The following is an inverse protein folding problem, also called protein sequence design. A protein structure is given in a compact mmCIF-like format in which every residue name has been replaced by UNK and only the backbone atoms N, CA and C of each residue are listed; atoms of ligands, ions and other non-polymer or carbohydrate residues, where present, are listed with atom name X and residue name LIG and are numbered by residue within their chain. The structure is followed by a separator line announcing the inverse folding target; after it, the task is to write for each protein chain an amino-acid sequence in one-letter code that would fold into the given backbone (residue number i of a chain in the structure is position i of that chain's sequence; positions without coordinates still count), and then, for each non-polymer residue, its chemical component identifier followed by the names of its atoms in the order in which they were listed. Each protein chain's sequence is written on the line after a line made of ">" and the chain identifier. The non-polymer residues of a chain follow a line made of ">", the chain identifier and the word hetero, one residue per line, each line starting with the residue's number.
data_IF_782722767605
#
_entry.id   IF_782722767605
#
_cell.length_a   1.000
_cell.length_b   1.000
_cell.length_c   1.000
_cell.angle_alpha   90.00
_cell.angle_beta   90.00
_cell.angle_gamma   90.00
#
_symmetry.space_group_name_H-M   'P 1'
#
loop_
_entity.id
_entity.type
_entity.pdbx_description
1 polymer ?
#
# COMPACT_ATOMS: atom_id res chain seq x y z
N UNK A 1 -57.35 -1.81 -88.05
CA UNK A 1 -57.86 -2.92 -87.06
C UNK A 1 -56.56 -2.77 -86.21
N UNK A 2 -57.00 -2.62 -84.59
CA UNK A 2 -56.87 -2.89 -83.70
C UNK A 2 -55.36 -3.58 -83.09
N UNK A 3 -54.77 -3.36 -82.36
CA UNK A 3 -53.26 -3.72 -82.11
C UNK A 3 -53.48 -5.07 -81.06
N UNK A 4 -51.92 -5.64 -80.64
CA UNK A 4 -51.96 -6.50 -79.57
C UNK A 4 -50.39 -5.88 -78.86
N UNK A 5 -50.24 -5.46 -78.14
CA UNK A 5 -48.72 -5.12 -77.51
C UNK A 5 -48.77 -6.17 -76.17
N UNK A 6 -47.96 -6.84 -76.02
CA UNK A 6 -47.73 -7.67 -74.78
C UNK A 6 -45.74 -7.64 -74.68
N UNK A 7 -45.54 -6.82 -73.87
CA UNK A 7 -45.03 -7.41 -72.92
C UNK A 7 -43.45 -7.66 -72.99
N UNK A 8 -42.38 -7.59 -73.32
CA UNK A 8 -40.92 -8.12 -73.34
C UNK A 8 -40.40 -8.38 -71.74
N UNK A 9 -40.98 -9.33 -70.92
CA UNK A 9 -40.52 -9.98 -69.56
C UNK A 9 -39.17 -10.19 -69.56
N UNK A 10 -38.13 -9.23 -69.48
CA UNK A 10 -36.63 -9.62 -69.21
C UNK A 10 -36.47 -9.45 -67.82
N UNK A 11 -36.48 -11.29 -67.52
CA UNK A 11 -36.36 -11.94 -66.61
C UNK A 11 -34.84 -11.77 -65.92
N UNK A 12 -34.52 -10.47 -65.15
CA UNK A 12 -33.89 -9.55 -64.25
C UNK A 12 -33.04 -11.45 -63.84
N UNK A 13 -32.46 -12.04 -64.26
CA UNK A 13 -31.09 -12.67 -63.36
C UNK A 13 -31.28 -11.78 -61.66
N UNK A 14 -31.70 -11.79 -61.03
CA UNK A 14 -31.25 -11.25 -59.84
C UNK A 14 -30.04 -11.72 -59.45
N UNK A 15 -29.10 -11.09 -60.02
CA UNK A 15 -27.28 -11.92 -58.69
C UNK A 15 -28.03 -11.80 -57.59
N UNK A 16 -28.69 -12.37 -56.76
CA UNK A 16 -28.21 -12.55 -55.59
C UNK A 16 -26.89 -12.38 -54.82
N UNK A 17 -25.92 -11.47 -55.20
CA UNK A 17 -25.44 -11.47 -54.62
C UNK A 17 -25.37 -11.49 -53.01
N UNK A 18 -25.21 -12.85 -52.81
CA UNK A 18 -24.83 -13.21 -51.10
C UNK A 18 -23.74 -12.18 -50.79
N UNK A 19 -23.82 -11.65 -49.84
CA UNK A 19 -23.04 -10.66 -49.41
C UNK A 19 -22.72 -11.90 -48.14
N UNK A 20 -21.50 -12.45 -48.78
CA UNK A 20 -20.94 -13.33 -47.51
C UNK A 20 -20.82 -12.20 -46.54
N UNK A 21 -20.88 -12.33 -45.35
CA UNK A 21 -19.93 -11.41 -44.40
C UNK A 21 -19.33 -12.35 -43.49
N UNK A 22 -18.74 -12.60 -43.99
CA UNK A 22 -16.78 -12.90 -44.12
C UNK A 22 -16.88 -12.00 -42.91
N UNK A 23 -17.30 -12.58 -41.48
CA UNK A 23 -17.10 -11.79 -40.38
C UNK A 23 -15.33 -11.65 -40.46
N UNK A 24 -14.83 -10.15 -40.06
CA UNK A 24 -14.42 -9.65 -39.85
C UNK A 24 -13.50 -10.66 -38.62
N UNK A 25 -11.97 -10.61 -38.95
CA UNK A 25 -10.83 -11.38 -37.88
C UNK A 25 -11.51 -10.35 -36.82
N UNK A 26 -11.49 -10.91 -35.32
CA UNK A 26 -11.25 -9.88 -33.77
C UNK A 26 -10.57 -8.76 -34.39
N UNK A 27 -10.44 -7.86 -34.07
CA UNK A 27 -9.15 -6.41 -33.50
C UNK A 27 -9.25 -7.18 -31.84
N UNK A 28 -8.19 -6.29 -31.18
CA UNK A 28 -7.72 -6.92 -30.13
C UNK A 28 -7.86 -5.07 -29.45
N UNK A 29 -7.99 -5.03 -28.14
CA UNK A 29 -8.15 -3.75 -27.44
C UNK A 29 -6.31 -2.81 -27.62
N UNK A 30 -6.66 -2.21 -27.42
CA UNK A 30 -5.29 -0.91 -27.40
C UNK A 30 -5.56 -0.11 -26.42
N UNK A 31 -4.47 -0.12 -25.71
CA UNK A 31 -4.13 0.57 -24.64
C UNK A 31 -4.06 2.30 -24.79
N UNK A 32 -5.13 3.33 -24.23
CA UNK A 32 -4.99 4.67 -24.57
C UNK A 32 -4.47 5.41 -23.51
N UNK A 33 -4.77 4.83 -22.24
CA UNK A 33 -3.79 5.82 -21.17
C UNK A 33 -3.57 4.95 -19.90
N UNK A 34 -2.56 4.85 -19.42
CA UNK A 34 -2.15 4.05 -18.13
C UNK A 34 -1.81 5.21 -16.88
N UNK A 35 -2.54 5.64 -15.94
CA UNK A 35 -1.68 6.58 -14.92
C UNK A 35 -2.47 6.18 -13.96
N UNK A 36 -1.48 6.42 -12.63
CA UNK A 36 -0.89 6.16 -10.88
C UNK A 36 -0.79 7.35 -10.55
N UNK A 37 -1.57 7.92 -9.12
CA UNK A 37 -1.29 8.95 -8.48
C UNK A 37 0.08 9.35 -8.26
N UNK A 38 0.21 7.85 -7.23
CA UNK A 38 1.78 7.39 -7.18
C UNK A 38 2.15 6.33 -7.06
N UNK A 39 3.68 6.00 -7.20
CA UNK A 39 4.36 4.70 -7.25
C UNK A 39 5.04 4.70 -6.11
N UNK A 40 4.76 5.57 -5.35
CA UNK A 40 4.93 5.26 -3.95
C UNK A 40 4.40 5.51 -2.84
N UNK A 41 4.13 4.22 -2.10
CA UNK A 41 3.52 4.91 -0.85
C UNK A 41 3.35 4.35 0.68
N UNK A 42 2.78 4.58 1.79
CA UNK A 42 3.34 3.62 3.17
C UNK A 42 2.44 2.78 3.00
N UNK A 43 2.74 1.93 3.77
CA UNK A 43 2.02 0.20 4.34
C UNK A 43 0.49 1.09 4.74
N UNK A 44 -0.21 -0.62 4.25
CA UNK A 44 -1.25 0.21 4.36
C UNK A 44 -2.33 1.42 3.49
N UNK A 45 -1.46 2.35 3.16
CA UNK A 45 -1.98 3.50 2.04
C UNK A 45 -2.72 3.07 0.94
N UNK A 46 -3.31 3.65 -0.17
CA UNK A 46 -3.83 4.10 -1.08
C UNK A 46 -3.26 4.33 -2.15
N UNK A 47 -3.33 3.91 -2.95
CA UNK A 47 -2.62 3.50 -4.48
C UNK A 47 -3.93 3.93 -5.68
N UNK A 48 -4.53 4.88 -6.44
CA UNK A 48 -5.50 5.01 -7.47
C UNK A 48 -4.60 4.51 -9.08
N UNK A 49 -5.24 3.98 -9.50
CA UNK A 49 -5.11 3.97 -10.74
C UNK A 49 -6.20 3.86 -11.84
N UNK A 50 -5.72 4.49 -13.13
CA UNK A 50 -6.68 4.82 -14.26
C UNK A 50 -6.55 4.57 -15.47
N UNK A 51 -6.73 3.40 -15.85
CA UNK A 51 -6.20 2.62 -17.44
C UNK A 51 -7.68 2.55 -18.19
N UNK A 52 -7.35 3.37 -19.54
CA UNK A 52 -8.58 3.30 -20.48
C UNK A 52 -8.43 2.59 -21.72
N UNK A 53 -8.56 1.64 -22.57
CA UNK A 53 -8.87 1.12 -23.34
C UNK A 53 -9.75 1.47 -24.64
N UNK A 54 -9.60 1.30 -25.90
CA UNK A 54 -10.26 0.69 -26.77
C UNK A 54 -10.44 -0.01 -27.85
N UNK A 55 -11.30 -0.58 -28.70
CA UNK A 55 -11.64 -1.39 -29.44
C UNK A 55 -11.81 -0.68 -30.93
N UNK A 56 -11.08 -1.20 -31.80
CA UNK A 56 -11.62 -1.21 -33.46
C UNK A 56 -13.09 -1.67 -33.72
N UNK A 57 -13.44 -2.83 -33.08
CA UNK A 57 -14.91 -3.69 -33.69
C UNK A 57 -15.36 -3.39 -32.89
N UNK A 58 -15.57 -2.18 -31.42
CA UNK A 58 -16.17 -1.56 -30.50
C UNK A 58 -16.71 -2.73 -30.00
N UNK A 59 -15.79 -3.66 -29.44
CA UNK A 59 -16.55 -4.76 -28.65
C UNK A 59 -16.22 -4.29 -27.29
N UNK A 60 -17.19 -5.27 -26.15
CA UNK A 60 -16.78 -4.55 -24.73
C UNK A 60 -15.79 -4.73 -24.13
N UNK A 61 -14.71 -3.64 -23.34
CA UNK A 61 -13.48 -4.23 -22.69
C UNK A 61 -13.93 -4.91 -21.15
N UNK A 62 -13.47 -5.58 -20.52
CA UNK A 62 -13.15 -6.36 -19.78
C UNK A 62 -11.69 -6.06 -19.01
N UNK A 63 -11.86 -5.25 -17.63
CA UNK A 63 -10.61 -5.25 -16.99
C UNK A 63 -10.34 -6.30 -15.56
N UNK A 64 -9.60 -6.91 -15.99
CA UNK A 64 -9.10 -7.99 -14.59
C UNK A 64 -7.59 -6.98 -13.78
N UNK A 65 -7.42 -6.69 -12.83
CA UNK A 65 -6.35 -6.71 -11.29
C UNK A 65 -6.17 -7.55 -10.73
N UNK A 66 -4.50 -7.74 -10.71
CA UNK A 66 -4.27 -8.33 -10.03
C UNK A 66 -3.07 -8.08 -9.35
N UNK A 67 -3.11 -7.95 -7.98
CA UNK A 67 -1.62 -7.83 -6.78
C UNK A 67 -0.92 -9.20 -6.57
N UNK A 68 -1.46 -10.17 -7.08
CA UNK A 68 -0.52 -11.45 -6.68
C UNK A 68 -0.58 -12.26 -5.28
N UNK A 69 -1.96 -11.80 -4.28
CA UNK A 69 -1.53 -12.08 -3.64
C UNK A 69 -1.30 -11.06 -2.34
N UNK A 70 -0.74 -9.25 -2.73
CA UNK A 70 -0.65 -8.48 -2.17
C UNK A 70 -1.46 -7.37 -1.73
N UNK A 71 -1.51 -6.62 -0.66
CA UNK A 71 -2.88 -6.05 -0.48
C UNK A 71 -4.25 -6.39 -0.88
N UNK A 72 -5.10 -5.24 -0.65
CA UNK A 72 -6.43 -5.45 -0.89
C UNK A 72 -6.99 -4.06 -2.34
N UNK A 73 -7.61 -5.04 -3.00
CA UNK A 73 -8.98 -3.38 -4.02
C UNK A 73 -9.78 -2.97 -3.13
N UNK A 74 -10.16 -2.36 -3.15
CA UNK A 74 -11.21 -1.57 -3.23
C UNK A 74 -12.82 -1.70 -3.01
N UNK A 75 -12.47 -2.22 -4.46
CA UNK A 75 -13.75 -2.80 -4.90
C UNK A 75 -13.41 -3.65 -5.53
N UNK A 76 -13.48 -4.94 -4.67
CA UNK A 76 -14.15 -6.52 -5.13
C UNK A 76 -14.79 -6.55 -6.49
N UNK A 77 -15.67 -6.27 -6.81
CA UNK A 77 -16.41 -6.21 -7.90
C UNK A 77 -15.70 -5.79 -9.55
N UNK A 78 -14.31 -5.15 -9.38
CA UNK A 78 -13.66 -4.62 -10.18
C UNK A 78 -12.63 -5.98 -10.32
N UNK A 79 -12.61 -7.05 -9.06
CA UNK A 79 -11.75 -8.10 -9.78
C UNK A 79 -12.12 -9.19 -10.08
N UNK A 80 -14.01 -9.44 -9.46
CA UNK A 80 -14.62 -10.71 -9.53
C UNK A 80 -15.12 -10.70 -10.84
N UNK A 81 -15.93 -9.82 -11.24
CA UNK A 81 -16.55 -9.28 -12.59
C UNK A 81 -16.41 -8.48 -13.38
N UNK A 82 -16.74 -9.21 -14.60
CA UNK A 82 -16.61 -8.45 -15.86
C UNK A 82 -17.58 -7.21 -16.29
N UNK A 83 -16.86 -6.03 -15.91
CA UNK A 83 -17.89 -4.41 -15.73
C UNK A 83 -16.88 -3.92 -16.46
N UNK A 84 -17.62 -3.02 -17.16
CA UNK A 84 -17.14 -1.92 -17.77
C UNK A 84 -16.45 -0.77 -17.08
N UNK A 85 -16.85 -0.97 -15.84
CA UNK A 85 -16.51 0.38 -14.48
C UNK A 85 -15.21 0.11 -13.81
N UNK A 86 -14.26 -1.22 -14.20
CA UNK A 86 -13.10 -1.06 -13.66
C UNK A 86 -11.79 -0.56 -14.09
N UNK A 87 -11.95 0.58 -15.36
CA UNK A 87 -11.28 1.35 -15.74
C UNK A 87 -10.31 2.28 -14.64
N UNK A 88 -10.93 2.41 -13.44
CA UNK A 88 -10.61 2.97 -12.19
C UNK A 88 -10.29 2.06 -11.03
N UNK A 89 -9.72 1.63 -10.43
CA UNK A 89 -9.62 0.99 -9.16
C UNK A 89 -8.62 1.71 -8.10
N UNK A 90 -8.91 1.74 -6.60
CA UNK A 90 -7.83 1.86 -5.74
C UNK A 90 -7.25 0.74 -5.00
N UNK A 91 -5.94 0.37 -5.12
CA UNK A 91 -5.20 -0.67 -4.46
C UNK A 91 -5.09 0.03 -2.89
N UNK A 92 -5.03 -1.09 -1.86
CA UNK A 92 -4.55 -0.21 -0.80
C UNK A 92 -3.13 -1.28 -0.71
N UNK A 93 -2.28 -1.00 0.01
CA UNK A 93 -0.90 -1.36 0.17
C UNK A 93 -1.04 -2.84 0.89
N UNK A 94 -0.41 -3.63 1.56
CA UNK A 94 -0.19 -4.52 2.52
C UNK A 94 -0.13 -3.48 3.90
N UNK A 95 -0.22 -4.41 4.98
CA UNK A 95 -0.11 -2.91 6.60
C UNK A 95 0.96 -4.31 7.14
N UNK A 96 1.84 -4.89 6.56
CA UNK A 96 3.51 -5.43 7.05
C UNK A 96 3.93 -5.76 5.17
N UNK A 97 5.01 -5.07 5.58
CA UNK A 97 6.07 -5.86 4.11
C UNK A 97 7.74 -6.48 4.62
N UNK A 98 7.84 -7.25 3.96
CA UNK A 98 9.18 -8.20 4.50
C UNK A 98 10.56 -6.76 4.59
N UNK A 99 10.60 -6.25 5.51
CA UNK A 99 11.90 -5.25 5.67
C UNK A 99 12.86 -6.19 6.35
N UNK A 100 14.02 -6.58 5.50
CA UNK A 100 15.19 -7.08 6.23
C UNK A 100 16.12 -6.17 6.81
N UNK A 101 16.15 -5.67 8.19
CA UNK A 101 17.80 -5.09 8.70
C UNK A 101 17.48 -3.83 8.12
N UNK A 102 18.18 -3.58 6.79
CA UNK A 102 18.32 -2.37 6.30
C UNK A 102 17.15 -1.66 5.42
N UNK A 103 16.20 -2.72 5.07
CA UNK A 103 15.34 -2.51 3.96
C UNK A 103 14.09 -1.87 4.66
N UNK A 104 13.40 -0.70 4.33
CA UNK A 104 12.40 0.05 4.76
C UNK A 104 11.53 0.07 3.53
N UNK A 105 11.30 -0.51 2.81
CA UNK A 105 10.58 -0.93 1.66
C UNK A 105 10.80 -1.62 1.00
N UNK A 106 9.51 -2.28 0.59
CA UNK A 106 9.27 -3.42 -0.55
C UNK A 106 8.66 -2.87 -1.71
N UNK A 107 8.96 -3.67 -3.30
CA UNK A 107 8.01 -3.55 -4.40
C UNK A 107 7.28 -4.39 -4.48
N UNK A 108 5.53 -3.78 -4.76
CA UNK A 108 5.28 -4.75 -5.39
C UNK A 108 4.39 -4.77 -7.01
N UNK A 109 4.40 -5.24 -7.96
CA UNK A 109 3.66 -5.56 -8.78
C UNK A 109 2.32 -5.37 -9.29
N UNK A 110 1.78 -4.62 -9.56
CA UNK A 110 0.37 -4.53 -9.93
C UNK A 110 0.06 -5.08 -11.63
N UNK A 111 -0.76 -5.78 -11.68
CA UNK A 111 -1.39 -6.01 -12.76
C UNK A 111 -2.51 -5.60 -13.45
N UNK A 112 -3.24 -4.85 -14.56
CA UNK A 112 -4.09 -5.25 -15.47
C UNK A 112 -3.99 -5.87 -16.47
N UNK A 113 -5.14 -6.67 -16.50
CA UNK A 113 -5.11 -6.94 -17.90
C UNK A 113 -6.73 -7.13 -18.47
N UNK A 114 -6.69 -6.33 -19.65
CA UNK A 114 -7.62 -5.85 -20.83
C UNK A 114 -8.39 -6.68 -21.79
N UNK A 115 -9.42 -7.03 -21.71
CA UNK A 115 -9.75 -7.99 -22.87
C UNK A 115 -11.29 -7.63 -23.55
N UNK A 116 -10.89 -7.84 -24.73
CA UNK A 116 -12.29 -7.76 -25.56
C UNK A 116 -13.76 -8.96 -25.24
N UNK A 117 -12.97 -9.82 -24.64
CA UNK A 117 -13.94 -11.09 -24.32
C UNK A 117 -14.12 -11.65 -23.18
N UNK A 118 -15.14 -11.86 -22.66
CA UNK A 118 -15.40 -12.87 -21.80
C UNK A 118 -15.31 -14.38 -21.99
N UNK A 119 -14.14 -14.88 -22.20
CA UNK A 119 -14.71 -16.56 -22.59
C UNK A 119 -14.55 -17.02 -21.19
N UNK A 120 -14.22 -17.30 -19.80
CA UNK A 120 -14.79 -17.62 -18.99
C UNK A 120 -16.01 -17.99 -18.67
N UNK A 121 -17.05 -17.50 -19.09
CA UNK A 121 -18.47 -17.44 -18.83
C UNK A 121 -19.22 -18.19 -20.08
N UNK A 122 -18.57 -18.90 -21.41
CA UNK A 122 -18.98 -19.81 -21.98
C UNK A 122 -18.66 -21.09 -21.62
N UNK A 123 -20.24 -22.38 -21.58
CA UNK A 123 -20.45 -22.86 -20.83
C UNK A 123 -19.85 -24.06 -21.92
N UNK A 124 -19.71 -24.12 -23.05
CA UNK A 124 -19.25 -25.12 -24.04
C UNK A 124 -17.53 -25.14 -23.96
N UNK A 125 -16.75 -26.28 -24.38
CA UNK A 125 -15.92 -25.91 -24.12
C UNK A 125 -14.95 -25.77 -25.28
N UNK A 126 -15.61 -26.03 -26.23
CA UNK A 126 -15.37 -25.84 -27.93
C UNK A 126 -15.57 -24.41 -28.58
N UNK A 127 -16.29 -23.72 -27.75
CA UNK A 127 -17.17 -22.63 -28.52
C UNK A 127 -16.25 -21.94 -27.37
N UNK A 128 -15.65 -21.92 -25.98
CA UNK A 128 -14.51 -21.35 -24.96
C UNK A 128 -13.18 -21.46 -25.90
N UNK A 129 -12.83 -22.24 -26.29
CA UNK A 129 -11.90 -22.59 -27.09
C UNK A 129 -11.50 -21.51 -28.19
N UNK A 130 -12.67 -21.54 -29.02
CA UNK A 130 -12.75 -20.53 -30.13
C UNK A 130 -12.85 -19.11 -29.85
N UNK A 131 -13.65 -18.94 -28.68
CA UNK A 131 -13.55 -17.51 -28.05
C UNK A 131 -11.93 -17.12 -27.44
N UNK A 132 -10.94 -17.84 -27.02
CA UNK A 132 -9.96 -17.95 -26.23
C UNK A 132 -8.83 -17.62 -27.89
N UNK A 133 -9.28 -17.93 -28.83
CA UNK A 133 -8.40 -18.33 -29.46
C UNK A 133 -8.52 -16.84 -30.80
N UNK A 134 -9.67 -15.64 -30.43
CA UNK A 134 -9.89 -14.91 -31.14
C UNK A 134 -9.84 -13.87 -30.21
N UNK A 135 -9.83 -13.76 -28.86
CA UNK A 135 -10.04 -12.57 -27.79
C UNK A 135 -8.44 -12.07 -27.60
N UNK A 136 -8.44 -10.83 -28.04
CA UNK A 136 -7.63 -10.16 -28.18
C UNK A 136 -7.59 -9.75 -26.38
N UNK A 137 -5.95 -9.44 -25.90
CA UNK A 137 -5.51 -8.85 -24.50
C UNK A 137 -4.41 -8.06 -24.45
N UNK A 138 -4.73 -7.17 -23.96
CA UNK A 138 -3.63 -5.81 -23.45
C UNK A 138 -3.07 -6.32 -21.64
N UNK A 139 -2.22 -6.19 -21.66
CA UNK A 139 -1.44 -6.46 -20.03
C UNK A 139 -0.52 -4.60 -19.88
N UNK A 140 -1.13 -4.46 -18.98
CA UNK A 140 -0.28 -2.90 -17.99
C UNK A 140 0.02 -3.41 -16.82
N UNK A 141 0.98 -2.49 -16.58
CA UNK A 141 2.18 -3.34 -14.96
C UNK A 141 2.39 -2.11 -14.63
N UNK A 142 2.43 -2.46 -13.13
CA UNK A 142 2.46 -0.22 -12.03
C UNK A 142 3.46 -1.49 -11.04
N UNK A 143 4.34 -0.70 -10.92
CA UNK A 143 5.51 -1.56 -9.74
C UNK A 143 5.42 -0.41 -9.05
N UNK A 144 4.79 -0.34 -7.36
CA UNK A 144 4.85 0.56 -6.39
C UNK A 144 5.72 -0.19 -5.27
N UNK A 145 6.09 1.52 -4.65
CA UNK A 145 7.38 1.20 -3.94
C UNK A 145 6.45 1.31 -2.52
N UNK A 146 5.91 0.53 -1.63
CA UNK A 146 5.65 0.77 0.02
C UNK A 146 7.14 0.67 0.67
N UNK A 147 6.47 1.75 1.73
CA UNK A 147 7.79 2.05 2.44
C UNK A 147 7.05 1.97 4.26
N UNK A 148 8.33 1.43 4.97
CA UNK A 148 7.95 1.37 5.85
C UNK A 148 8.41 3.04 6.48
N UNK A 149 8.26 3.75 7.44
CA UNK A 149 9.23 4.64 8.31
C UNK A 149 9.32 4.27 9.66
N UNK A 150 10.61 4.62 9.95
CA UNK A 150 11.11 4.28 11.68
C UNK A 150 10.01 5.26 12.61
N UNK A 151 10.13 5.05 13.62
CA UNK A 151 9.61 6.06 14.61
C UNK A 151 10.35 6.67 14.69
N UNK A 152 9.74 8.01 15.29
CA UNK A 152 10.65 8.95 15.99
C UNK A 152 10.35 9.18 17.69
N UNK A 153 11.01 9.54 18.26
CA UNK A 153 11.39 9.63 19.72
C UNK A 153 11.87 10.58 20.53
N UNK A 154 11.22 11.49 20.96
CA UNK A 154 11.54 12.63 21.78
C UNK A 154 11.62 12.31 23.34
N UNK A 155 12.21 12.59 23.76
CA UNK A 155 12.34 12.35 25.32
C UNK A 155 13.13 13.35 26.27
N UNK A 156 12.94 13.08 27.40
CA UNK A 156 13.82 14.19 28.79
C UNK A 156 15.48 14.61 28.06
N UNK A 157 15.64 15.70 28.09
CA UNK A 157 16.65 16.34 27.67
C UNK A 157 17.98 16.00 29.26
N UNK A 158 19.18 15.69 28.99
CA UNK A 158 20.08 15.94 29.83
C UNK A 158 20.08 16.80 30.63
N UNK A 159 20.15 16.58 31.93
CA UNK A 159 19.89 17.25 32.72
C UNK A 159 20.53 17.24 34.11
N UNK A 160 20.75 18.40 34.68
CA UNK A 160 21.90 18.46 36.10
C UNK A 160 20.70 18.11 37.34
N UNK A 161 20.84 17.66 38.25
CA UNK A 161 19.49 17.20 39.36
C UNK A 161 20.17 17.01 40.71
N UNK A 162 19.99 17.86 41.71
CA UNK A 162 20.64 18.08 43.31
C UNK A 162 20.12 16.17 43.68
N UNK A 163 21.19 15.58 44.30
CA UNK A 163 20.86 14.52 45.44
C UNK A 163 19.82 14.38 46.28
N UNK A 164 18.97 13.66 45.53
CA UNK A 164 17.88 13.87 47.04
C UNK A 164 17.52 12.65 46.98
N UNK A 165 16.17 12.10 47.93
CA UNK A 165 15.55 11.24 47.80
C UNK A 165 14.36 10.92 47.55
N UNK A 166 14.52 11.76 46.83
CA UNK A 166 13.05 11.89 45.67
C UNK A 166 13.36 10.96 44.18
N UNK A 167 12.30 10.36 43.70
CA UNK A 167 12.53 9.94 42.48
C UNK A 167 12.76 10.51 41.45
N UNK A 168 13.74 10.53 40.47
CA UNK A 168 13.47 11.12 39.29
C UNK A 168 12.78 10.49 37.84
N UNK A 169 12.24 11.47 37.68
CA UNK A 169 10.99 10.88 36.51
C UNK A 169 11.38 11.54 35.03
N UNK A 170 12.15 10.47 34.02
CA UNK A 170 12.58 10.66 32.40
C UNK A 170 10.85 10.15 31.91
N UNK A 171 10.79 10.74 30.55
CA UNK A 171 10.09 10.18 29.65
C UNK A 171 10.14 10.29 28.25
N UNK A 172 9.83 9.29 27.94
CA UNK A 172 9.53 9.16 26.22
C UNK A 172 8.44 9.23 25.63
N UNK A 173 8.03 10.29 24.15
CA UNK A 173 7.00 9.82 23.40
C UNK A 173 7.35 10.05 22.35
N UNK A 174 6.89 8.99 21.96
CA UNK A 174 7.07 8.20 20.41
C UNK A 174 5.57 8.26 19.59
N UNK A 175 6.43 8.36 18.23
CA UNK A 175 5.26 8.28 17.39
C UNK A 175 5.70 7.98 15.85
N UNK A 176 4.69 7.24 15.22
CA UNK A 176 4.65 6.48 14.08
C UNK A 176 4.06 7.11 13.25
N UNK A 177 4.18 7.05 11.94
CA UNK A 177 3.82 7.76 10.50
C UNK A 177 2.56 6.98 10.03
N UNK A 178 2.76 5.48 10.17
CA UNK A 178 1.62 4.69 10.17
C UNK A 178 0.81 3.46 11.08
N UNK A 179 1.06 4.72 12.26
CA UNK A 179 -0.06 4.50 13.12
C UNK A 179 0.04 3.25 13.88
N UNK A 180 1.35 2.78 13.62
CA UNK A 180 2.00 1.46 14.56
C UNK A 180 2.05 1.63 15.91
N UNK A 181 1.78 0.51 16.58
CA UNK A 181 1.63 0.24 18.38
C UNK A 181 3.68 0.36 18.80
N UNK A 182 3.39 1.16 19.36
CA UNK A 182 5.16 1.16 20.12
C UNK A 182 5.35 0.42 21.27
N UNK A 183 6.12 -0.31 21.63
CA UNK A 183 6.68 -1.06 22.76
C UNK A 183 8.23 -0.10 23.14
N UNK A 184 8.13 0.14 24.11
CA UNK A 184 9.31 0.76 24.82
C UNK A 184 10.22 0.17 25.73
N UNK A 185 11.78 0.15 25.89
CA UNK A 185 12.33 -0.54 26.46
C UNK A 185 13.78 0.34 26.73
N UNK A 186 13.38 0.67 28.69
CA UNK A 186 14.81 1.30 29.20
C UNK A 186 15.75 0.41 29.48
N UNK A 187 17.21 1.10 29.36
CA UNK A 187 18.03 0.58 29.92
C UNK A 187 19.19 1.40 30.86
N UNK A 188 19.65 1.14 31.91
CA UNK A 188 20.53 2.03 31.96
C UNK A 188 22.17 1.46 32.11
N UNK A 189 23.28 2.48 30.65
CA UNK A 189 24.04 2.19 30.62
C UNK A 189 24.96 2.77 31.37
N UNK A 190 25.52 3.72 31.92
CA UNK A 190 26.17 4.22 32.74
C UNK A 190 25.57 4.35 34.17
N UNK A 191 26.74 4.75 35.03
CA UNK A 191 27.00 4.76 36.45
C UNK A 191 25.92 3.67 37.38
N UNK A 192 26.36 4.48 38.88
CA UNK A 192 25.51 3.24 39.72
C UNK A 192 24.60 2.42 39.56
N UNK A 193 24.43 1.40 39.57
CA UNK A 193 23.19 0.39 39.44
C UNK A 193 22.18 0.87 40.07
N UNK A 194 20.62 1.22 39.32
CA UNK A 194 19.71 1.60 39.91
C UNK A 194 18.78 0.94 39.65
N UNK A 195 17.75 0.28 40.52
CA UNK A 195 16.52 0.13 40.18
C UNK A 195 15.29 1.12 39.90
N UNK A 196 15.23 0.17 38.06
CA UNK A 196 14.16 1.90 37.11
C UNK A 196 12.76 0.88 37.20
N UNK A 197 11.63 1.51 37.20
CA UNK A 197 10.56 2.06 37.27
C UNK A 197 10.02 2.16 36.37
N UNK A 198 10.05 1.01 35.09
CA UNK A 198 8.90 1.80 33.78
C UNK A 198 7.26 2.05 34.15
N UNK A 199 6.98 2.45 33.32
CA UNK A 199 5.32 2.58 32.84
C UNK A 199 4.99 2.97 31.74
N UNK A 200 3.83 2.99 31.25
CA UNK A 200 3.65 3.03 30.16
C UNK A 200 2.15 3.71 30.01
N UNK A 201 2.60 5.05 29.94
CA UNK A 201 1.22 5.62 30.04
C UNK A 201 0.24 6.14 29.15
N UNK A 202 0.55 5.86 27.85
CA UNK A 202 -0.23 5.21 26.44
C UNK A 202 0.14 4.52 25.80
N UNK A 203 -0.45 4.77 24.33
CA UNK A 203 0.55 4.07 23.33
C UNK A 203 1.29 4.68 22.69
N UNK A 204 1.84 5.91 22.97
CA UNK A 204 2.69 7.24 22.72
C UNK A 204 3.39 7.51 23.60
N UNK A 205 3.59 7.30 24.80
CA UNK A 205 4.09 7.74 26.21
C UNK A 205 4.35 6.24 26.88
N UNK A 206 5.61 6.92 26.98
CA UNK A 206 6.28 6.19 28.38
C UNK A 206 7.52 6.22 29.71
N UNK A 207 6.98 6.07 30.46
CA UNK A 207 8.03 6.84 31.77
C UNK A 207 8.97 5.68 32.46
N UNK A 208 9.88 6.44 32.67
CA UNK A 208 10.62 5.33 33.63
C UNK A 208 11.21 6.32 35.02
N UNK A 209 11.05 6.00 35.82
CA UNK A 209 11.52 6.80 37.04
C UNK A 209 12.95 5.91 38.04
N UNK A 210 13.68 6.34 38.59
CA UNK A 210 14.85 5.69 39.44
C UNK A 210 15.54 6.79 40.78
N UNK A 211 15.70 6.24 41.30
CA UNK A 211 15.87 7.16 42.71
C UNK A 211 17.43 7.03 42.99
N UNK A 212 18.55 8.04 42.67
CA UNK A 212 19.76 8.48 42.77
C UNK A 212 20.62 8.16 44.41
N UNK A 213 21.81 6.91 44.49
CA UNK A 213 22.34 6.89 45.56
C UNK A 213 23.60 7.10 45.99
N UNK A 214 24.34 7.85 45.13
CA UNK A 214 24.87 8.04 44.97
C UNK A 214 25.88 9.58 43.68
N UNK A 215 25.96 10.48 43.67
CA UNK A 215 26.79 11.02 43.18
C UNK A 215 27.43 11.11 41.85
N UNK A 216 27.33 11.37 40.34
CA UNK A 216 27.97 10.68 39.62
C UNK A 216 27.21 10.94 38.16
N UNK A 217 27.21 10.46 37.09
CA UNK A 217 26.68 10.70 35.97
C UNK A 217 25.95 9.32 35.93
N UNK A 218 24.55 9.20 35.25
CA UNK A 218 23.40 8.38 35.28
C UNK A 218 23.77 8.37 33.48
N UNK A 219 23.47 7.38 32.89
CA UNK A 219 23.43 7.67 31.20
C UNK A 219 21.78 6.02 31.14
N UNK A 220 21.12 6.61 30.52
CA UNK A 220 20.14 5.64 30.50
C UNK A 220 19.57 6.03 28.70
N UNK A 221 19.57 4.89 28.17
CA UNK A 221 19.00 4.12 26.87
C UNK A 221 17.46 3.83 26.77
N UNK A 222 16.77 4.56 25.67
CA UNK A 222 15.33 4.43 25.59
C UNK A 222 15.22 4.14 24.28
N UNK A 223 14.64 3.09 23.75
CA UNK A 223 14.20 2.34 22.46
C UNK A 223 13.03 2.52 22.69
N UNK A 224 12.33 2.81 21.06
CA UNK A 224 10.45 2.66 20.52
C UNK A 224 10.61 1.42 19.33
N UNK A 225 9.94 0.93 19.65
CA UNK A 225 10.09 -0.56 18.74
C UNK A 225 8.64 -0.66 17.99
N UNK A 226 8.19 -0.63 16.87
CA UNK A 226 6.89 -0.67 15.85
C UNK A 226 6.97 -1.54 15.48
N UNK A 227 7.40 -2.71 15.99
CA UNK A 227 7.94 -4.37 15.47
C UNK A 227 8.69 -4.31 14.01
N UNK A 228 8.76 -3.04 12.99
CA UNK A 228 9.47 -3.37 12.21
C UNK A 228 10.85 -2.38 12.03
N UNK A 229 11.14 -1.32 12.88
CA UNK A 229 12.00 -0.69 12.89
C UNK A 229 12.35 -0.12 14.80
N UNK A 230 13.54 0.40 14.85
CA UNK A 230 13.92 1.08 16.05
C UNK A 230 14.07 2.42 16.54
N UNK A 231 13.23 3.51 17.39
CA UNK A 231 14.27 4.43 17.41
C UNK A 231 14.69 4.67 18.67
N UNK A 232 15.93 5.32 19.19
CA UNK A 232 16.69 5.00 20.27
C UNK A 232 17.18 6.69 20.55
N UNK A 233 17.06 6.86 21.86
CA UNK A 233 17.62 8.02 22.51
C UNK A 233 18.51 7.56 23.76
N UNK A 234 19.22 8.53 24.34
CA UNK A 234 20.03 8.58 25.55
C UNK A 234 19.70 9.68 26.18
N UNK A 235 19.45 9.47 27.58
CA UNK A 235 19.55 10.68 28.52
C UNK A 235 20.77 10.37 29.57
N UNK A 236 21.34 11.30 29.38
CA UNK A 236 22.44 11.71 30.94
C UNK A 236 21.54 12.78 31.98
N UNK A 237 22.04 11.97 32.98
CA UNK A 237 21.22 13.00 34.59
C UNK A 237 22.63 12.90 35.49
N UNK A 238 23.04 14.01 35.31
CA UNK A 238 24.01 14.53 36.61
C UNK A 238 24.01 14.96 37.76
N UNK A 239 24.00 14.23 38.67
CA UNK A 239 23.74 13.77 40.18
C UNK A 239 24.48 14.45 41.04
N UNK A 240 24.30 15.73 41.20
CA UNK A 240 25.62 17.01 41.71
C UNK A 240 25.09 17.05 43.74
N UNK A 241 25.67 17.49 44.29
CA UNK A 241 26.08 17.96 46.02
C UNK A 241 24.47 18.71 45.91
N UNK A 242 23.84 18.69 46.76
CA UNK A 242 22.69 19.80 47.40
C UNK A 242 23.08 20.90 47.89
N UNK A 243 22.83 21.95 46.98
CA UNK A 243 23.81 23.48 47.64
C UNK A 243 23.10 24.06 48.20
N UNK A 244 22.14 23.20 49.00
CA UNK A 244 21.61 23.69 50.14
C UNK A 244 21.68 24.00 51.67
N UNK A 245 22.80 23.13 52.01
CA UNK A 245 23.57 23.11 53.43
C UNK A 245 24.86 23.83 53.80
N UNK A 246 24.74 24.89 53.30
CA UNK A 246 26.06 25.90 53.90
C UNK A 246 25.37 26.72 54.00
N UNK A 247 24.67 27.69 55.14
CA UNK A 247 24.81 28.94 55.36
C UNK A 247 23.89 28.86 56.69
N UNK A 248 23.60 28.42 57.55
CA UNK A 248 23.67 29.78 59.19
C UNK A 248 24.53 28.32 60.05
N UNK A 249 25.95 28.76 60.66
CA UNK A 249 26.19 29.10 62.21
C UNK A 249 26.53 30.18 62.78
#
# INVERSE_FOLDING_TARGET
>A
MIPFFACFIFLFFLNSCSLIHREQPNEAPILQTSITDTTKVRRGGEVEFEVRASDEDDDPLFYSWNAFGAGLFSDISCVESSGLQCAEITWIAPASIATTGESTSESFLIEVTIRDRQCDIVPDAEARQLCLEEAGEVRETFLIEVVQTPPTLEITPDTTIALSNEPIVLEAFGSDAENDALEYRWEQTEGEATELTTRRLSDNHSQMSFTPVLMGAYRFKVEADDGSAVAAGEILVNVVENADETAED
#
